data_IF_333667761225
#
_entry.id   IF_333667761225
#
_cell.length_a   1.000
_cell.length_b   1.000
_cell.length_c   1.000
_cell.angle_alpha   90.00
_cell.angle_beta   90.00
_cell.angle_gamma   90.00
#
_symmetry.space_group_name_H-M   'P 1'
#
loop_
_entity.id
_entity.type
_entity.pdbx_description
1 polymer ?
#
# COMPACT_ATOMS: atom_id res chain seq x y z
N UNK A 1 47.21 13.00 -25.97
CA UNK A 1 46.10 13.71 -24.79
C UNK A 1 44.90 13.95 -25.06
N UNK A 2 44.58 15.13 -25.55
CA UNK A 2 42.86 15.15 -25.76
C UNK A 2 42.23 14.35 -26.34
N UNK A 3 42.23 13.44 -26.85
CA UNK A 3 41.29 12.60 -27.34
C UNK A 3 41.40 11.26 -26.44
N UNK A 4 42.33 11.11 -25.55
CA UNK A 4 42.31 9.74 -24.74
C UNK A 4 41.25 10.66 -23.38
N UNK A 5 41.73 12.31 -23.19
CA UNK A 5 41.00 12.64 -21.71
C UNK A 5 39.34 12.62 -22.58
N UNK A 6 39.11 12.76 -23.97
CA UNK A 6 37.45 12.80 -24.14
C UNK A 6 36.68 11.86 -24.11
N UNK A 7 37.42 10.60 -24.24
CA UNK A 7 37.01 9.19 -24.42
C UNK A 7 36.73 8.79 -22.91
N UNK A 8 37.65 9.32 -22.27
CA UNK A 8 37.49 8.42 -20.48
C UNK A 8 36.38 9.86 -20.43
N UNK A 9 36.39 10.87 -20.47
CA UNK A 9 34.81 11.54 -20.14
C UNK A 9 33.58 11.11 -20.66
N UNK A 10 33.58 10.94 -21.69
CA UNK A 10 32.41 10.48 -22.53
C UNK A 10 31.98 8.64 -21.46
N UNK A 11 33.25 7.82 -21.86
CA UNK A 11 32.97 6.60 -20.62
C UNK A 11 32.05 7.02 -19.28
N UNK A 12 33.12 7.93 -18.89
CA UNK A 12 32.54 8.32 -17.03
C UNK A 12 30.80 8.95 -17.37
N UNK A 13 30.76 9.82 -18.10
CA UNK A 13 29.42 9.95 -18.94
C UNK A 13 28.46 9.06 -19.16
N UNK A 14 28.48 8.02 -19.73
CA UNK A 14 27.50 7.10 -20.09
C UNK A 14 27.54 5.88 -18.92
N UNK A 15 28.94 5.60 -18.08
CA UNK A 15 28.53 5.11 -16.56
C UNK A 15 28.10 6.04 -15.75
N UNK A 16 27.79 6.98 -15.89
CA UNK A 16 26.63 7.76 -14.87
C UNK A 16 25.23 7.42 -15.40
N UNK A 17 25.45 7.59 -16.36
CA UNK A 17 23.56 7.50 -17.07
C UNK A 17 23.30 6.40 -17.05
N UNK A 18 23.61 5.30 -17.02
CA UNK A 18 23.36 3.80 -16.30
C UNK A 18 22.71 3.29 -15.14
N UNK A 19 23.33 4.31 -13.99
CA UNK A 19 23.10 4.55 -12.95
C UNK A 19 21.80 5.29 -12.30
N UNK A 20 21.17 6.03 -13.12
CA UNK A 20 20.25 6.82 -12.92
C UNK A 20 18.71 6.00 -13.66
N UNK A 21 18.31 4.92 -14.28
CA UNK A 21 17.86 3.74 -13.84
C UNK A 21 17.68 3.97 -12.66
N UNK A 22 16.99 4.35 -12.01
CA UNK A 22 16.24 4.13 -10.90
C UNK A 22 15.04 3.45 -10.98
N UNK A 23 15.04 1.96 -10.98
CA UNK A 23 14.31 1.70 -11.07
C UNK A 23 13.07 1.80 -10.14
N UNK A 24 11.50 1.61 -10.60
CA UNK A 24 10.60 2.48 -9.84
C UNK A 24 9.99 1.36 -8.94
N UNK A 25 10.69 2.13 -7.98
CA UNK A 25 10.39 1.23 -6.45
C UNK A 25 9.64 0.41 -5.76
N UNK A 26 9.08 -0.76 -6.11
CA UNK A 26 7.91 -1.21 -5.80
C UNK A 26 7.70 -1.18 -3.75
N UNK A 27 7.72 -0.10 -3.26
CA UNK A 27 7.57 0.23 -1.81
C UNK A 27 6.69 -1.43 -1.87
N UNK A 28 5.44 -1.05 -2.55
CA UNK A 28 4.40 -2.29 -2.66
C UNK A 28 4.80 -3.42 -1.78
N UNK A 29 5.81 -3.89 -2.69
CA UNK A 29 6.29 -5.60 -2.74
C UNK A 29 7.13 -5.85 -1.67
N UNK A 30 7.86 -4.47 -1.37
CA UNK A 30 8.45 -4.81 -0.39
C UNK A 30 7.93 -4.78 1.27
N UNK A 31 6.92 -4.44 1.32
CA UNK A 31 5.66 -4.02 2.07
C UNK A 31 5.17 -5.19 2.36
N UNK A 32 4.81 -6.26 1.46
CA UNK A 32 4.60 -7.04 1.47
C UNK A 32 4.93 -8.67 1.87
N UNK A 33 6.56 -8.69 1.48
CA UNK A 33 7.56 -9.46 1.98
C UNK A 33 7.27 -9.59 3.38
N UNK A 34 7.49 -7.78 4.31
CA UNK A 34 7.49 -7.45 5.49
C UNK A 34 6.46 -7.98 6.23
N UNK A 35 5.26 -7.61 5.43
CA UNK A 35 3.62 -8.44 6.17
C UNK A 35 4.21 -9.87 6.76
N UNK A 36 4.60 -10.10 5.51
CA UNK A 36 4.59 -11.92 5.24
C UNK A 36 5.53 -12.35 6.75
N UNK A 37 6.79 -11.62 6.86
CA UNK A 37 7.34 -12.11 7.95
C UNK A 37 7.20 -11.19 9.39
N UNK A 38 5.81 -10.93 9.08
CA UNK A 38 5.59 -10.62 10.65
C UNK A 38 6.25 -8.96 10.67
N UNK A 39 6.98 -8.06 9.77
CA UNK A 39 7.42 -7.02 10.15
C UNK A 39 6.66 -6.21 9.66
N UNK A 40 6.04 -5.96 10.76
CA UNK A 40 4.12 -4.71 10.41
C UNK A 40 4.66 -3.39 10.89
N UNK A 41 6.04 -3.15 11.81
CA UNK A 41 6.44 -1.47 11.79
C UNK A 41 7.01 -1.32 10.24
N UNK A 42 8.15 -2.22 9.75
CA UNK A 42 8.61 -1.71 8.57
C UNK A 42 7.38 -1.85 7.29
N UNK A 43 6.72 -2.90 7.67
CA UNK A 43 5.69 -3.18 6.47
C UNK A 43 4.95 -1.67 6.05
N UNK A 44 4.33 -1.08 7.48
CA UNK A 44 3.36 -0.21 7.74
C UNK A 44 4.44 1.10 6.83
N UNK A 45 5.75 1.31 7.23
CA UNK A 45 6.72 2.11 7.02
C UNK A 45 6.89 2.29 5.10
N UNK A 46 6.76 1.19 4.89
CA UNK A 46 6.70 1.19 3.05
C UNK A 46 5.60 1.18 2.30
N UNK A 47 4.55 0.48 3.01
CA UNK A 47 3.20 1.06 2.44
C UNK A 47 2.48 2.49 2.80
N UNK A 48 3.12 3.13 3.52
CA UNK A 48 2.50 5.07 3.60
C UNK A 48 3.87 5.32 2.60
N UNK A 49 4.80 5.10 2.88
CA UNK A 49 5.98 5.29 1.26
C UNK A 49 4.87 5.03 0.23
N UNK A 50 4.40 4.23 -0.25
CA UNK A 50 3.69 3.66 -1.77
C UNK A 50 2.83 4.93 -1.73
N UNK A 51 2.29 5.17 -1.14
CA UNK A 51 1.16 6.15 -0.79
C UNK A 51 1.20 7.29 -1.15
N UNK A 52 2.41 7.84 -1.09
CA UNK A 52 3.09 9.05 -1.17
C UNK A 52 3.04 9.09 -2.47
N UNK A 53 3.71 8.22 -3.46
CA UNK A 53 3.79 8.01 -4.97
C UNK A 53 2.19 7.36 -5.39
N UNK A 54 2.03 6.76 -4.87
CA UNK A 54 0.09 6.03 -5.54
C UNK A 54 -0.36 6.32 -4.74
N UNK A 55 -1.21 7.41 -4.74
CA UNK A 55 -2.38 7.94 -3.49
C UNK A 55 -3.89 7.09 -3.46
N UNK A 56 -3.79 6.32 -5.09
CA UNK A 56 -4.81 5.88 -4.93
C UNK A 56 -4.59 3.98 -5.19
N UNK A 57 -3.22 3.83 -4.95
CA UNK A 57 -3.00 2.58 -4.56
C UNK A 57 -3.84 1.60 -3.34
N UNK A 58 -5.32 1.13 -3.49
CA UNK A 58 -6.36 0.58 -2.73
C UNK A 58 -5.61 -0.23 -2.02
N UNK A 59 -4.47 -0.93 -2.38
CA UNK A 59 -4.06 -2.39 -1.72
C UNK A 59 -3.15 -2.03 -0.41
N UNK A 60 -2.29 -0.75 -0.34
CA UNK A 60 -1.70 -0.48 0.22
C UNK A 60 -2.49 0.07 1.49
N UNK A 61 -3.77 0.77 1.65
CA UNK A 61 -4.82 0.79 2.60
C UNK A 61 -5.52 -0.13 2.97
N UNK A 62 -5.42 -1.25 2.53
CA UNK A 62 -6.00 -2.60 2.69
C UNK A 62 -4.74 -3.13 3.13
N UNK A 63 -3.90 -3.10 2.84
CA UNK A 63 -2.41 -4.59 4.33
C UNK A 63 -2.21 -2.70 4.97
N UNK A 64 -2.44 -1.82 5.53
CA UNK A 64 -2.63 -0.90 6.31
C UNK A 64 -3.38 -1.24 7.72
N UNK A 65 -4.82 -1.19 7.22
CA UNK A 65 -6.24 -1.68 7.90
C UNK A 65 -5.49 -3.30 8.41
N UNK A 66 -5.14 -3.91 8.17
CA UNK A 66 -4.95 -5.53 8.32
C UNK A 66 -3.82 -5.32 9.68
N UNK A 67 -2.73 -4.27 9.20
CA UNK A 67 -1.89 -4.34 10.03
C UNK A 67 -2.34 -3.38 11.39
N UNK A 68 -3.09 -2.55 11.39
CA UNK A 68 -3.55 -1.89 12.63
C UNK A 68 -4.98 -2.58 13.18
N UNK A 69 -5.42 -3.95 12.39
CA UNK A 69 -6.15 -5.21 13.19
C UNK A 69 -5.68 -6.06 14.08
N UNK A 70 -4.04 -6.52 13.68
CA UNK A 70 -3.39 -7.04 14.72
C UNK A 70 -2.74 -5.78 15.68
N UNK A 71 -2.60 -4.81 15.51
CA UNK A 71 -2.10 -3.66 16.77
C UNK A 71 -3.51 -3.59 17.55
N UNK A 72 -4.47 -3.71 17.08
CA UNK A 72 -5.88 -3.83 17.39
C UNK A 72 -6.18 -2.17 17.69
N UNK A 73 -5.59 -1.65 16.88
CA UNK A 73 -6.36 -0.07 16.55
C UNK A 73 -7.50 0.43 15.82
N UNK A 74 -8.77 0.15 15.82
CA UNK A 74 -10.17 -0.34 15.38
C UNK A 74 -9.90 1.00 14.66
N UNK A 75 -9.94 2.21 15.26
CA UNK A 75 -10.15 3.01 14.51
C UNK A 75 -9.20 3.40 13.55
N UNK A 76 -7.92 3.37 12.96
CA UNK A 76 -7.04 3.36 12.09
C UNK A 76 -7.39 2.29 11.25
N UNK A 77 -7.82 1.12 11.57
CA UNK A 77 -8.23 0.16 10.42
C UNK A 77 -9.62 0.39 9.64
N UNK A 78 -10.74 0.93 10.31
CA UNK A 78 -11.78 1.02 10.13
C UNK A 78 -11.56 2.71 8.73
N UNK A 79 -10.46 3.59 9.35
CA UNK A 79 -10.23 4.23 8.65
C UNK A 79 -9.58 3.85 6.74
N UNK A 80 -8.55 3.17 7.26
CA UNK A 80 -8.18 2.46 6.01
C UNK A 80 -8.42 1.69 4.96
N UNK A 81 -10.02 0.97 5.65
CA UNK A 81 -10.68 0.12 5.05
C UNK A 81 -11.94 0.89 3.94
N UNK A 82 -12.03 2.10 4.88
CA UNK A 82 -13.21 3.14 4.54
C UNK A 82 -12.76 3.10 3.01
N UNK A 83 -10.92 3.79 3.32
CA UNK A 83 -10.15 4.98 1.94
C UNK A 83 -10.23 3.43 1.04
N UNK A 84 -9.97 2.28 1.31
CA UNK A 84 -10.00 1.25 0.60
C UNK A 84 -11.14 1.32 -0.41
N UNK A 85 -12.13 1.16 0.03
CA UNK A 85 -13.74 1.34 -0.78
C UNK A 85 -13.71 2.69 -1.50
N UNK A 86 -13.60 3.54 -1.08
CA UNK A 86 -13.22 5.35 -2.11
C UNK A 86 -12.81 4.70 -3.60
N UNK A 87 -11.61 3.75 -3.26
CA UNK A 87 -10.61 4.12 -4.32
C UNK A 87 -11.73 2.33 -4.84
N UNK A 88 -11.58 1.15 -4.73
CA UNK A 88 -12.04 0.16 -5.18
C UNK A 88 -13.30 -0.17 -4.43
N UNK A 89 -15.05 0.55 -5.12
CA UNK A 89 -16.20 0.32 -4.15
C UNK A 89 -16.92 -1.43 -3.61
N UNK A 90 -16.20 -1.95 -5.27
CA UNK A 90 -16.20 -3.29 -4.87
C UNK A 90 -15.25 -4.48 -4.16
N UNK A 91 -14.65 -3.57 -3.70
CA UNK A 91 -13.31 -4.84 -2.76
C UNK A 91 -13.99 -5.67 -1.17
N UNK A 92 -13.95 -7.01 -2.13
CA UNK A 92 -14.76 -7.95 -1.15
C UNK A 92 -13.67 -8.19 0.35
N UNK A 93 -12.66 -7.95 0.35
CA UNK A 93 -11.89 -7.88 1.30
C UNK A 93 -12.08 -6.93 2.45
N UNK A 94 -12.40 -5.83 2.09
CA UNK A 94 -12.16 -4.19 3.04
C UNK A 94 -14.08 -4.40 3.34
N UNK A 95 -15.33 -5.08 2.84
CA UNK A 95 -16.04 -4.75 2.90
C UNK A 95 -16.50 -5.96 3.71
N UNK A 96 -16.38 -6.94 3.95
CA UNK A 96 -15.99 -8.71 4.74
C UNK A 96 -15.05 -7.89 6.41
N UNK A 97 -13.89 -7.16 6.27
CA UNK A 97 -13.53 -6.59 7.06
C UNK A 97 -14.41 -5.52 7.65
N UNK A 98 -15.05 -4.75 7.50
CA UNK A 98 -16.00 -3.44 7.97
C UNK A 98 -16.69 -4.22 8.55
N UNK A 99 -17.72 -4.84 7.75
CA UNK A 99 -18.99 -5.57 8.35
C UNK A 99 -18.68 -6.63 9.66
N UNK A 100 -17.42 -6.95 9.70
CA UNK A 100 -16.87 -7.72 11.40
C UNK A 100 -16.69 -6.21 12.18
N UNK A 101 -16.08 -5.35 12.33
CA UNK A 101 -15.97 -4.30 12.84
C UNK A 101 -18.05 -3.86 13.47
N UNK A 102 -18.43 -3.81 12.07
CA UNK A 102 -19.62 -3.07 12.10
C UNK A 102 -20.59 -3.86 13.35
N UNK A 103 -20.21 -5.46 13.27
CA UNK A 103 -20.82 -6.58 13.68
C UNK A 103 -20.40 -6.36 15.47
N UNK A 104 -19.64 -5.94 15.71
CA UNK A 104 -18.48 -5.82 16.75
C UNK A 104 -19.54 -5.18 17.54
N UNK A 105 -19.88 -3.49 16.59
CA UNK A 105 -20.27 -2.32 17.48
C UNK A 105 -21.96 -2.66 17.63
N UNK A 106 -22.39 -3.88 17.18
CA UNK A 106 -23.73 -3.93 16.97
C UNK A 106 -24.30 -2.71 16.00
N UNK A 107 -24.10 -2.42 15.17
CA UNK A 107 -24.41 -1.72 14.10
C UNK A 107 -24.93 -2.42 12.99
N UNK A 108 -26.21 -2.53 13.06
CA UNK A 108 -26.66 -3.59 11.86
C UNK A 108 -27.58 -2.99 10.56
N UNK A 109 -27.45 -1.47 10.32
CA UNK A 109 -27.78 -0.78 9.81
C UNK A 109 -26.64 -0.98 8.93
N UNK A 110 -25.37 -0.60 9.19
CA UNK A 110 -23.88 -0.74 8.23
C UNK A 110 -23.70 -1.90 7.65
N UNK A 111 -23.95 -3.00 8.52
CA UNK A 111 -23.62 -4.48 7.93
C UNK A 111 -24.83 -4.56 6.88
N UNK A 112 -26.01 -4.29 6.96
CA UNK A 112 -27.24 -4.20 6.27
C UNK A 112 -26.74 -3.86 4.45
N UNK A 113 -25.94 -2.64 4.74
CA UNK A 113 -25.81 -1.58 3.56
C UNK A 113 -24.69 -2.05 2.81
N UNK A 114 -23.43 -2.28 3.87
CA UNK A 114 -22.28 -3.43 2.89
C UNK A 114 -22.59 -4.71 2.72
N UNK A 115 -23.47 -5.41 3.04
CA UNK A 115 -24.25 -6.44 2.38
C UNK A 115 -24.75 -6.44 1.20
N UNK A 116 -25.45 -5.37 1.17
CA UNK A 116 -26.07 -5.42 0.01
C UNK A 116 -25.27 -4.92 -1.58
N UNK A 117 -24.11 -3.98 -1.02
CA UNK A 117 -22.79 -3.68 -2.04
C UNK A 117 -21.97 -5.15 -2.39
N UNK A 118 -21.91 -6.03 -1.84
CA UNK A 118 -21.30 -7.72 -1.73
C UNK A 118 -22.48 -8.20 -2.84
N UNK A 119 -23.40 -7.97 -2.99
CA UNK A 119 -24.67 -8.78 -3.89
C UNK A 119 -24.41 -8.15 -5.31
N UNK A 120 -24.09 -7.34 -5.34
CA UNK A 120 -24.26 -6.62 -6.62
C UNK A 120 -22.97 -7.08 -8.07
#
# INVERSE_FOLDING_TARGET
>A
MSKILKFIIIICFVTISSKLAFGKENFFDEALKMYQSKKYDDAKFMLERNIVFNPKDAKSYLYLAKIYNHEENQKKEEYNLETTLLIEPNNEEAILMLMKIALKKSNYSQVKDLSQTFSK
#
